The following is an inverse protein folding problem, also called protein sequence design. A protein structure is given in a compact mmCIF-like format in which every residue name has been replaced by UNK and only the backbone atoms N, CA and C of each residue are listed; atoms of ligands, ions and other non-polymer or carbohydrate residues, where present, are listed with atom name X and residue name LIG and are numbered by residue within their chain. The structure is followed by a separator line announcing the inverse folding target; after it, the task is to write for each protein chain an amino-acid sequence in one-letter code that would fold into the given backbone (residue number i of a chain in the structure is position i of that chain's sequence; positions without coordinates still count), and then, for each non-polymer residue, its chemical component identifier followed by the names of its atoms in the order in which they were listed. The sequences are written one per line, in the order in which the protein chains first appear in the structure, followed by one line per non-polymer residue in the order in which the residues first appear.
data_IF_997101300507
#
_entry.id   IF_997101300507
#
_cell.length_a   1.000
_cell.length_b   1.000
_cell.length_c   1.000
_cell.angle_alpha   90.00
_cell.angle_beta   90.00
_cell.angle_gamma   90.00
#
_symmetry.space_group_name_H-M   'P 1'
#
loop_
_entity.id
_entity.type
_entity.pdbx_description
1 polymer ?
#
# COMPACT_ATOMS: atom_id res chain seq x y z
N UNK A 1 44.59 -33.01 22.80
CA UNK A 1 44.26 -33.52 20.98
C UNK A 1 42.53 -32.88 21.01
N UNK A 2 42.41 -32.75 20.09
CA UNK A 2 41.00 -31.37 19.56
C UNK A 2 39.54 -32.98 20.12
N UNK A 3 38.58 -32.54 20.38
CA UNK A 3 37.47 -32.97 20.07
C UNK A 3 36.48 -32.13 19.19
N UNK A 4 36.82 -32.31 17.67
CA UNK A 4 36.08 -32.48 16.68
C UNK A 4 34.44 -31.82 16.93
N UNK A 5 33.96 -30.75 17.35
CA UNK A 5 32.59 -30.19 17.05
C UNK A 5 32.61 -30.30 15.70
N UNK A 6 31.08 -31.53 15.42
CA UNK A 6 30.20 -31.65 14.41
C UNK A 6 29.20 -30.53 14.14
N UNK A 7 29.45 -29.10 13.50
CA UNK A 7 28.89 -28.41 13.12
C UNK A 7 27.75 -28.86 11.79
N UNK A 8 26.75 -29.40 12.81
CA UNK A 8 25.74 -29.57 11.67
C UNK A 8 25.17 -29.06 11.20
N UNK A 9 25.34 -28.09 9.92
CA UNK A 9 25.22 -27.20 8.87
C UNK A 9 23.47 -27.49 8.23
N UNK A 10 22.87 -27.14 9.31
CA UNK A 10 21.02 -26.81 9.14
C UNK A 10 21.05 -26.07 7.85
N UNK A 11 21.23 -26.39 6.55
CA UNK A 11 20.81 -26.07 5.29
C UNK A 11 19.37 -25.57 5.48
N UNK A 12 18.85 -24.59 6.41
CA UNK A 12 17.58 -23.78 6.12
C UNK A 12 17.31 -23.23 4.58
N UNK A 13 16.84 -24.10 3.77
CA UNK A 13 16.15 -24.36 2.70
C UNK A 13 14.93 -23.64 2.51
N UNK A 14 14.93 -22.45 3.14
CA UNK A 14 13.69 -21.44 2.92
C UNK A 14 13.11 -21.52 1.04
N UNK A 15 11.79 -23.39 1.87
CA UNK A 15 11.46 -23.17 0.94
C UNK A 15 10.04 -21.64 0.07
N UNK A 16 10.15 -21.39 -0.59
CA UNK A 16 9.03 -20.08 -1.53
C UNK A 16 7.96 -20.77 -1.23
N UNK A 17 7.48 -20.29 0.08
CA UNK A 17 5.80 -19.98 -0.03
C UNK A 17 5.46 -19.03 0.65
N UNK A 18 5.89 -18.00 -0.17
CA UNK A 18 4.98 -16.56 -0.05
C UNK A 18 3.76 -16.74 -1.34
N UNK A 19 2.80 -17.59 -0.51
CA UNK A 19 1.72 -17.18 -1.24
C UNK A 19 0.65 -17.17 0.19
N UNK A 20 0.19 -15.98 -0.03
CA UNK A 20 -1.19 -15.45 0.95
C UNK A 20 -1.12 -15.07 2.14
N UNK A 21 -1.33 -13.85 1.97
CA UNK A 21 -1.76 -13.15 3.44
C UNK A 21 -0.22 -12.21 4.16
N UNK A 22 -0.14 -11.43 2.85
CA UNK A 22 0.85 -10.28 3.59
C UNK A 22 0.14 -8.98 3.05
N UNK A 23 -0.39 -8.15 3.66
CA UNK A 23 -0.84 -7.26 3.67
C UNK A 23 -2.33 -6.98 4.37
N UNK A 24 -2.77 -6.08 5.09
CA UNK A 24 -3.74 -5.76 6.43
C UNK A 24 -5.15 -5.03 5.98
N UNK A 25 -4.78 -5.07 4.40
CA UNK A 25 -6.47 -4.70 3.69
C UNK A 25 -7.18 -5.88 3.60
N UNK A 26 -8.14 -6.09 3.66
CA UNK A 26 -9.37 -7.01 3.17
C UNK A 26 -9.58 -6.10 1.89
N UNK A 27 -9.38 -6.02 0.74
CA UNK A 27 -9.98 -5.78 -0.64
C UNK A 27 -11.02 -7.11 -0.48
N UNK A 28 -12.39 -6.09 -1.16
CA UNK A 28 -13.19 -6.79 -1.22
C UNK A 28 -12.83 -7.85 -2.13
N UNK A 29 -13.32 -9.07 -2.16
CA UNK A 29 -13.02 -10.45 -3.67
C UNK A 29 -13.82 -9.92 -4.57
N UNK A 30 -13.10 -8.86 -4.99
CA UNK A 30 -13.73 -8.42 -6.68
C UNK A 30 -13.69 -9.40 -7.61
N UNK A 31 -14.48 -10.32 -8.12
CA UNK A 31 -14.42 -11.25 -8.80
C UNK A 31 -14.35 -11.42 -9.98
N UNK A 32 -13.08 -11.66 -10.53
CA UNK A 32 -12.39 -11.04 -12.04
C UNK A 32 -11.37 -10.75 -12.57
N UNK A 33 -11.39 -10.19 -13.44
CA UNK A 33 -10.12 -9.08 -13.67
C UNK A 33 -11.12 -8.32 -14.99
N UNK A 34 -10.49 -7.07 -14.78
CA UNK A 34 -10.52 -5.94 -15.95
C UNK A 34 -10.32 -6.26 -17.02
N UNK A 35 -10.97 -5.61 -18.19
CA UNK A 35 -10.75 -5.92 -19.56
C UNK A 35 -9.71 -5.47 -20.32
N UNK A 36 -9.63 -3.68 -20.01
CA UNK A 36 -9.38 -2.77 -20.09
C UNK A 36 -8.89 -1.54 -19.14
N UNK A 37 -7.86 -0.43 -19.74
CA UNK A 37 -7.65 0.31 -18.31
C UNK A 37 -8.84 1.30 -17.53
N UNK A 38 -9.83 1.36 -18.18
CA UNK A 38 -11.06 2.30 -17.71
C UNK A 38 -11.79 1.23 -16.46
N UNK A 39 -12.18 0.01 -16.98
CA UNK A 39 -12.79 -1.44 -16.43
C UNK A 39 -11.53 -1.19 -14.95
N UNK A 40 -10.44 -1.19 -15.05
CA UNK A 40 -9.66 -0.98 -13.87
C UNK A 40 -9.62 -0.34 -12.98
N UNK A 41 -10.26 0.68 -13.52
CA UNK A 41 -10.53 2.01 -12.53
C UNK A 41 -11.91 1.56 -11.35
N UNK A 42 -12.87 1.07 -12.49
CA UNK A 42 -13.53 0.64 -11.68
C UNK A 42 -14.00 -0.72 -10.90
N UNK A 43 -12.99 -1.64 -10.79
CA UNK A 43 -12.46 -2.57 -10.21
C UNK A 43 -11.43 -2.05 -8.82
N UNK A 44 -11.01 -0.94 -8.74
CA UNK A 44 -9.96 -0.36 -8.00
C UNK A 44 -10.89 0.21 -6.93
N UNK A 45 -12.12 0.87 -7.69
CA UNK A 45 -13.26 2.30 -7.06
C UNK A 45 -13.67 0.81 -5.76
N UNK A 46 -14.06 -0.39 -5.95
CA UNK A 46 -14.43 -1.19 -5.03
C UNK A 46 -13.64 -1.68 -4.36
N UNK A 47 -12.16 -1.77 -4.50
CA UNK A 47 -11.05 -2.19 -3.86
C UNK A 47 -10.76 -1.15 -2.56
N UNK A 48 -10.68 0.04 -2.82
CA UNK A 48 -10.78 1.23 -1.84
C UNK A 48 -11.49 1.56 -1.50
N UNK A 49 -11.85 1.97 -0.12
CA UNK A 49 -12.86 2.41 0.57
C UNK A 49 -12.48 3.86 0.86
N UNK A 50 -13.23 4.85 1.20
CA UNK A 50 -13.65 6.71 0.88
C UNK A 50 -12.21 7.20 1.96
N UNK A 51 -11.51 6.46 2.50
CA UNK A 51 -10.77 7.34 3.26
C UNK A 51 -8.90 6.82 2.36
N UNK A 52 -9.10 5.24 2.04
CA UNK A 52 -7.73 5.50 0.96
C UNK A 52 -7.99 6.26 -0.41
N UNK A 53 -9.20 6.55 -1.12
CA UNK A 53 -9.69 7.64 -2.19
C UNK A 53 -9.26 8.68 -1.63
N UNK A 54 -9.64 9.38 -0.67
CA UNK A 54 -9.24 10.83 -0.12
C UNK A 54 -7.98 11.07 0.26
N UNK A 55 -7.84 9.88 0.73
CA UNK A 55 -5.62 9.72 0.98
C UNK A 55 -5.04 10.22 -0.19
N UNK A 56 -5.48 9.45 -1.25
CA UNK A 56 -4.88 9.65 -3.00
C UNK A 56 -5.09 10.77 -3.45
N UNK A 57 -6.57 11.04 -3.57
CA UNK A 57 -6.83 12.74 -4.17
C UNK A 57 -5.99 13.56 -3.25
N UNK A 58 -5.71 14.03 -2.28
CA UNK A 58 -5.60 14.69 -1.08
C UNK A 58 -3.51 15.00 -1.40
N UNK A 59 -3.30 13.48 -1.29
CA UNK A 59 -1.42 14.09 -1.52
C UNK A 59 -0.62 14.27 -2.54
N UNK A 60 0.00 14.72 -3.00
CA UNK A 60 0.94 14.79 -4.07
C UNK A 60 0.85 13.57 -5.04
N UNK A 61 1.06 13.53 -6.43
CA UNK A 61 0.95 12.50 -7.16
C UNK A 61 1.99 11.37 -6.95
N UNK A 62 3.31 11.98 -6.92
CA UNK A 62 4.11 11.44 -6.75
C UNK A 62 4.63 10.20 -5.38
N UNK A 63 4.00 11.18 -4.64
CA UNK A 63 3.74 10.45 -3.11
C UNK A 63 2.83 9.27 -2.82
N UNK A 64 1.78 9.32 -4.07
CA UNK A 64 0.73 8.21 -3.79
C UNK A 64 1.07 7.07 -4.85
N UNK A 65 2.27 7.63 -6.48
CA UNK A 65 2.25 6.54 -7.11
C UNK A 65 3.46 5.85 -6.16
N UNK A 66 4.33 6.17 -5.45
CA UNK A 66 4.90 5.23 -4.46
C UNK A 66 4.35 4.61 -3.38
N UNK A 67 3.41 5.50 -2.53
CA UNK A 67 3.17 4.43 -1.80
C UNK A 67 2.08 3.54 -2.39
N UNK A 68 1.20 3.35 -3.74
CA UNK A 68 0.53 2.18 -4.23
C UNK A 68 1.74 1.24 -4.85
N UNK A 69 2.94 1.36 -5.15
CA UNK A 69 3.90 0.53 -5.14
C UNK A 69 4.25 -0.03 -4.07
N UNK A 70 4.84 0.58 -3.15
CA UNK A 70 5.28 0.47 -1.88
C UNK A 70 4.40 -0.50 -0.95
N UNK A 71 2.80 -0.39 -0.82
CA UNK A 71 2.30 -1.44 -0.40
C UNK A 71 2.18 -2.90 -1.18
N UNK A 72 2.93 -3.03 -2.58
CA UNK A 72 3.07 -4.29 -3.23
C UNK A 72 1.34 -4.25 -3.85
N UNK A 73 0.16 -3.33 -4.15
CA UNK A 73 -0.48 -2.80 -4.96
C UNK A 73 -0.46 -3.68 -6.39
N UNK A 74 0.78 -2.62 -6.74
CA UNK A 74 1.10 -2.48 -8.22
C UNK A 74 1.50 -4.42 -8.52
N UNK A 75 1.76 -4.83 -7.58
CA UNK A 75 2.29 -6.14 -7.75
C UNK A 75 1.14 -7.45 -7.77
N UNK A 76 0.53 -6.98 -6.72
CA UNK A 76 -1.11 -7.41 -6.66
C UNK A 76 -1.86 -7.58 -7.68
N UNK A 77 -1.85 -6.64 -8.48
CA UNK A 77 -2.34 -6.26 -9.85
C UNK A 77 -1.87 -7.41 -10.84
N UNK A 78 -0.51 -6.71 -11.14
CA UNK A 78 -0.05 -7.66 -12.46
C UNK A 78 -0.54 -9.41 -12.09
N UNK A 79 -0.46 -10.09 -10.68
CA UNK A 79 -0.08 -11.15 -10.44
C UNK A 79 -1.76 -11.43 -10.71
N UNK A 80 -2.38 -10.78 -10.06
CA UNK A 80 -4.01 -11.19 -9.65
C UNK A 80 -4.94 -11.07 -11.12
N UNK A 81 -4.38 -10.13 -11.77
CA UNK A 81 -5.78 -9.60 -13.10
C UNK A 81 -5.10 -10.19 -14.49
N UNK A 82 -4.01 -10.81 -14.32
CA UNK A 82 -3.67 -11.93 -15.57
C UNK A 82 -2.69 -10.96 -16.36
N UNK A 83 -1.72 -10.41 -15.82
CA UNK A 83 -0.91 -8.91 -16.61
C UNK A 83 0.46 -10.17 -17.16
N UNK A 84 0.71 -11.23 -16.73
CA UNK A 84 1.69 -11.98 -16.90
C UNK A 84 1.49 -13.16 -17.49
N UNK A 85 -0.14 -13.41 -18.17
CA UNK A 85 -0.61 -14.64 -18.86
C UNK A 85 -1.51 -13.94 -19.72
N UNK A 86 -2.52 -15.05 -20.65
CA UNK A 86 -3.47 -14.61 -21.43
C UNK A 86 -4.74 -13.83 -20.58
N UNK A 87 -4.54 -12.45 -20.67
CA UNK A 87 -6.06 -11.82 -20.26
C UNK A 87 -6.06 -10.69 -21.34
N UNK A 88 -7.04 -10.30 -21.02
CA UNK A 88 -8.10 -8.97 -22.24
C UNK A 88 -7.61 -8.17 -21.88
N UNK A 89 -6.73 -7.64 -20.17
CA UNK A 89 -6.28 -6.56 -19.72
C UNK A 89 -4.80 -7.03 -20.80
N UNK A 90 -4.32 -7.88 -20.28
CA UNK A 90 -3.14 -8.17 -21.01
C UNK A 90 -3.17 -7.64 -21.93
N UNK A 91 -3.63 -7.89 -23.53
CA UNK A 91 -3.73 -7.80 -24.99
C UNK A 91 -4.79 -6.16 -24.93
N UNK A 92 -5.59 -5.92 -24.13
CA UNK A 92 -5.33 -4.10 -24.29
C UNK A 92 -4.23 -3.80 -24.11
N UNK A 93 -3.50 -3.74 -23.07
CA UNK A 93 -2.14 -3.19 -23.33
C UNK A 93 -1.17 -3.51 -23.99
N UNK A 94 -0.96 -4.92 -24.79
CA UNK A 94 0.02 -5.10 -25.75
C UNK A 94 -0.59 -4.37 -27.16
N UNK A 95 -1.89 -4.53 -27.28
CA UNK A 95 -2.57 -3.83 -28.77
C UNK A 95 -2.29 -2.30 -28.54
N UNK A 96 -1.82 -1.50 -27.64
CA UNK A 96 -1.10 -0.45 -27.60
C UNK A 96 0.13 -0.20 -27.06
N UNK A 97 0.87 -1.26 -27.89
CA UNK A 97 2.15 -1.17 -27.67
C UNK A 97 2.89 -1.67 -25.99
N UNK A 98 2.94 -1.99 -24.93
CA UNK A 98 2.51 -1.87 -23.53
C UNK A 98 2.91 -2.97 -23.47
N UNK A 99 3.80 -3.86 -23.67
CA UNK A 99 4.07 -5.52 -22.89
C UNK A 99 4.79 -5.80 -21.88
N UNK A 100 4.69 -4.63 -20.69
CA UNK A 100 5.84 -5.46 -19.38
C UNK A 100 4.90 -5.47 -18.46
N UNK A 101 4.18 -6.40 -17.47
CA UNK A 101 2.86 -6.53 -16.32
C UNK A 101 3.35 -5.33 -15.32
N UNK A 102 4.76 -5.24 -15.53
CA UNK A 102 5.15 -3.88 -14.62
C UNK A 102 4.63 -2.79 -14.83
N UNK A 103 5.13 -2.48 -16.16
CA UNK A 103 4.81 -1.16 -16.51
C UNK A 103 2.85 -1.07 -16.59
N UNK A 104 2.80 -1.82 -17.15
CA UNK A 104 0.97 -2.34 -17.46
C UNK A 104 0.04 -1.70 -15.35
N UNK A 105 0.86 -2.77 -14.96
CA UNK A 105 0.20 -2.05 -13.46
C UNK A 105 0.33 -0.45 -13.13
N UNK A 106 1.83 -0.19 -13.45
CA UNK A 106 2.17 1.27 -12.85
C UNK A 106 1.14 2.33 -13.65
N UNK A 107 0.91 2.10 -14.99
CA UNK A 107 -0.19 2.97 -15.57
C UNK A 107 -1.53 2.35 -15.37
N UNK A 108 -1.82 1.84 -14.57
CA UNK A 108 -3.40 1.65 -14.26
C UNK A 108 -3.51 2.74 -12.70
N UNK A 109 -1.83 2.73 -11.86
CA UNK A 109 -2.29 2.99 -10.69
C UNK A 109 -1.82 4.56 -11.07
N UNK A 110 -0.96 5.24 -11.97
CA UNK A 110 -1.06 6.13 -12.02
C UNK A 110 -1.92 6.90 -12.59
N UNK A 111 -2.83 6.43 -13.61
CA UNK A 111 -4.25 6.71 -14.28
C UNK A 111 -5.52 6.77 -13.75
N UNK A 112 -5.63 5.65 -12.58
CA UNK A 112 -6.04 6.08 -11.64
C UNK A 112 -6.25 7.04 -10.64
N UNK A 113 -5.20 7.50 -10.51
CA UNK A 113 -4.95 8.83 -9.52
C UNK A 113 -5.50 9.87 -10.06
N UNK A 114 -5.06 9.97 -11.66
CA UNK A 114 -5.83 11.40 -12.55
C UNK A 114 -7.28 11.00 -12.66
N UNK A 115 -7.76 10.11 -12.61
CA UNK A 115 -9.18 9.62 -12.56
C UNK A 115 -9.97 9.86 -11.39
N UNK A 116 -9.11 9.77 -10.09
CA UNK A 116 -9.99 9.93 -8.59
C UNK A 116 -9.84 11.35 -8.89
N UNK A 117 -8.81 12.30 -9.48
CA UNK A 117 -8.79 13.91 -9.59
C UNK A 117 -9.03 14.51 -10.61
N UNK A 118 -10.94 13.64 -11.21
CA UNK A 118 -11.20 14.39 -12.56
C UNK A 118 -10.29 15.06 -13.19
N UNK A 119 -9.36 14.42 -13.22
CA UNK A 119 -8.20 14.77 -14.82
C UNK A 119 -8.40 13.97 -15.76
N UNK A 120 -7.74 14.03 -17.06
CA UNK A 120 -7.77 13.24 -17.95
C UNK A 120 -6.58 12.33 -17.93
N UNK A 121 -7.48 10.81 -18.01
CA UNK A 121 -5.95 10.09 -18.09
C UNK A 121 -6.28 9.27 -19.14
N UNK A 122 -5.37 9.35 -19.62
CA UNK A 122 -4.91 8.45 -21.39
C UNK A 122 -3.75 7.19 -21.22
N UNK A 123 -3.98 6.24 -21.73
CA UNK A 123 -2.87 5.32 -22.06
C UNK A 123 -1.68 5.96 -22.89
N UNK A 124 -0.83 6.56 -22.10
CA UNK A 124 0.57 6.82 -22.47
C UNK A 124 1.19 6.25 -22.68
N UNK A 125 1.97 6.20 -24.50
CA UNK A 125 2.62 5.06 -24.54
C UNK A 125 4.08 5.29 -24.79
N UNK A 126 4.48 6.71 -23.61
CA UNK A 126 5.43 7.06 -23.45
C UNK A 126 5.37 6.45 -22.11
N UNK A 127 6.29 5.34 -21.70
CA UNK A 127 6.48 4.94 -20.34
C UNK A 127 7.66 6.00 -20.03
N UNK A 128 7.04 7.03 -18.95
CA UNK A 128 7.81 7.81 -18.31
C UNK A 128 8.51 7.33 -17.84
N UNK A 129 9.89 7.60 -17.90
CA UNK A 129 11.17 7.28 -16.94
C UNK A 129 10.55 6.99 -14.94
N UNK A 130 9.76 7.69 -14.49
CA UNK A 130 9.45 7.62 -13.53
C UNK A 130 8.60 6.83 -13.22
N UNK A 131 7.79 5.74 -14.18
CA UNK A 131 7.47 4.54 -13.98
C UNK A 131 8.19 3.55 -14.21
N UNK A 132 9.27 3.63 -14.76
CA UNK A 132 10.27 2.04 -14.48
C UNK A 132 11.10 2.22 -13.41
N UNK A 133 11.41 3.66 -12.85
CA UNK A 133 12.00 3.49 -11.68
C UNK A 133 10.63 3.25 -10.94
N UNK A 134 9.51 2.83 -10.70
CA UNK A 134 8.93 2.08 -9.56
C UNK A 134 8.79 0.70 -9.46
N UNK A 135 9.49 0.20 -10.77
CA UNK A 135 9.12 -1.21 -11.08
C UNK A 135 10.62 -1.74 -10.14
N UNK A 136 11.56 -0.50 -10.23
CA UNK A 136 12.92 -1.05 -9.87
C UNK A 136 12.64 -1.14 -8.23
N UNK A 137 12.89 -2.21 -7.42
CA UNK A 137 12.83 -2.41 -5.62
C UNK A 137 13.35 -1.80 -5.09
N UNK A 138 14.85 -1.44 -6.10
CA UNK A 138 15.82 -0.63 -4.66
C UNK A 138 15.79 1.00 -4.86
N UNK A 139 15.29 1.36 -5.85
CA UNK A 139 14.74 3.00 -6.40
C UNK A 139 14.03 3.36 -5.33
N UNK A 140 12.32 2.32 -5.55
CA UNK A 140 11.19 2.52 -4.32
C UNK A 140 11.88 2.20 -2.84
N UNK A 141 12.51 1.66 -2.47
CA UNK A 141 13.52 1.17 -1.16
C UNK A 141 13.94 3.18 -0.67
N UNK A 142 14.88 3.45 -1.60
CA UNK A 142 15.53 4.76 -1.83
C UNK A 142 14.67 5.77 -1.50
N UNK A 143 13.39 5.76 -2.42
CA UNK A 143 12.91 6.79 -2.79
C UNK A 143 11.80 7.27 -1.32
N UNK A 144 11.46 5.94 -0.71
CA UNK A 144 10.80 5.34 0.31
C UNK A 144 11.26 5.99 1.75
N UNK A 145 12.80 6.08 1.84
CA UNK A 145 13.63 6.91 2.52
C UNK A 145 13.76 7.78 2.48
N UNK A 146 14.01 8.79 1.49
CA UNK A 146 14.63 9.99 1.04
C UNK A 146 12.82 10.69 1.73
N UNK A 147 11.74 10.25 1.09
CA UNK A 147 10.41 11.16 1.57
C UNK A 147 9.95 10.77 3.29
N UNK A 148 10.59 9.72 3.73
CA UNK A 148 10.72 9.77 5.34
C UNK A 148 11.58 10.77 5.65
N UNK A 149 12.67 11.33 5.03
CA UNK A 149 13.27 11.67 5.83
C UNK A 149 12.53 13.46 5.49
N UNK A 150 11.66 13.45 4.43
CA UNK A 150 11.25 14.87 4.10
C UNK A 150 9.82 15.39 5.20
N UNK A 151 10.28 16.88 5.57
CA UNK A 151 9.05 17.14 6.37
C UNK A 151 7.35 17.85 5.53
N UNK A 152 7.69 17.44 4.12
CA UNK A 152 7.06 17.94 3.58
C UNK A 152 5.54 17.54 3.47
N UNK A 153 5.74 16.07 3.78
CA UNK A 153 4.03 15.51 4.14
C UNK A 153 3.57 16.15 5.37
N UNK A 154 4.16 16.79 6.13
CA UNK A 154 3.19 17.40 7.34
C UNK A 154 2.29 18.07 7.53
N UNK A 155 2.14 18.71 6.68
CA UNK A 155 1.59 19.89 5.57
C UNK A 155 0.33 19.14 5.99
N UNK A 156 -0.09 17.92 5.40
CA UNK A 156 -1.04 17.18 4.93
C UNK A 156 -2.07 17.13 6.60
N UNK A 157 -1.45 16.68 7.47
CA UNK A 157 -1.59 16.30 8.97
C UNK A 157 -1.51 17.61 10.20
N UNK A 158 -2.61 17.87 9.73
CA UNK A 158 -2.65 19.05 10.63
C UNK A 158 -2.58 18.59 12.54
N UNK A 159 -2.41 19.61 13.37
CA UNK A 159 -2.55 19.05 14.75
C UNK A 159 -3.84 19.42 15.15
N UNK A 160 -4.31 18.48 15.94
CA UNK A 160 -6.03 17.65 16.51
C UNK A 160 -6.60 16.94 15.18
N UNK A 161 -5.82 16.93 14.32
CA UNK A 161 -6.86 16.29 13.58
C UNK A 161 -6.74 14.65 13.69
N UNK A 162 -7.89 14.18 12.57
CA UNK A 162 -7.75 12.72 13.14
C UNK A 162 -7.30 12.08 11.74
N UNK A 163 -6.25 10.89 12.26
CA UNK A 163 -5.99 10.28 11.12
C UNK A 163 -6.16 8.36 10.66
N UNK A 164 -5.88 7.73 10.19
CA UNK A 164 -5.63 6.30 10.30
C UNK A 164 -3.99 5.88 10.13
N UNK A 165 -3.21 4.90 11.11
CA UNK A 165 -2.42 4.56 11.27
C UNK A 165 -2.23 2.60 11.23
N UNK A 166 -1.37 2.52 10.49
CA UNK A 166 -1.62 0.61 10.90
C UNK A 166 -0.40 0.42 11.63
N UNK A 167 -1.40 -0.81 12.72
CA UNK A 167 -0.82 -1.03 13.53
C UNK A 167 -0.78 -2.66 14.01
N UNK A 168 0.55 -3.33 13.89
CA UNK A 168 0.68 -4.66 14.34
C UNK A 168 0.29 -5.42 14.54
N UNK A 169 -0.63 -6.39 14.56
CA UNK A 169 -1.55 -7.77 15.61
C UNK A 169 -1.17 -8.55 15.19
N UNK A 170 -1.01 -9.20 16.13
CA UNK A 170 -0.98 -10.92 17.01
C UNK A 170 -2.21 -11.84 16.68
N UNK A 171 -2.59 -12.23 15.50
CA UNK A 171 -3.53 -13.40 15.57
C UNK A 171 -3.35 -14.65 15.72
N UNK A 172 -4.10 -15.04 16.65
CA UNK A 172 -3.83 -16.69 17.08
C UNK A 172 -5.15 -17.41 16.11
N UNK A 173 -4.19 -17.95 15.53
CA UNK A 173 -4.40 -19.49 14.39
C UNK A 173 -4.02 -20.45 14.52
N UNK A 174 -4.89 -21.14 15.05
CA UNK A 174 -4.23 -22.63 15.98
C UNK A 174 -3.35 -22.51 16.31
N UNK A 175 -2.26 -23.34 16.74
CA UNK A 175 -1.26 -23.91 17.11
C UNK A 175 -0.11 -22.75 16.46
N UNK A 176 -1.05 -21.65 16.23
CA UNK A 176 0.40 -20.36 15.45
C UNK A 176 0.10 -18.93 15.60
N UNK A 177 0.68 -18.37 15.52
CA UNK A 177 0.44 -16.94 15.59
C UNK A 177 0.81 -15.83 14.31
N UNK A 178 -0.07 -15.30 13.81
CA UNK A 178 0.02 -14.82 12.66
C UNK A 178 0.35 -13.10 12.49
N UNK A 179 1.31 -12.60 12.25
CA UNK A 179 0.89 -11.03 11.99
C UNK A 179 0.12 -10.68 10.99
N UNK A 180 -0.61 -9.28 11.61
CA UNK A 180 -1.91 -8.44 10.15
C UNK A 180 -1.39 -7.40 10.86
N UNK A 181 -1.43 -6.81 9.68
CA UNK A 181 -1.97 -4.92 10.26
C UNK A 181 -3.39 -4.80 10.32
N UNK A 182 -3.54 -3.40 11.23
CA UNK A 182 -5.03 -3.32 11.22
C UNK A 182 -5.00 -1.26 11.17
N UNK A 183 -5.96 -1.27 10.50
CA UNK A 183 -6.05 0.27 10.64
C UNK A 183 -6.80 0.97 12.13
N UNK A 184 -5.93 1.82 12.93
CA UNK A 184 -6.52 2.12 13.92
C UNK A 184 -6.49 3.39 13.66
N UNK A 185 -7.52 4.46 14.56
CA UNK A 185 -7.89 5.86 14.39
C UNK A 185 -7.08 7.24 15.10
N UNK A 186 -6.22 7.56 15.22
CA UNK A 186 -5.69 8.23 15.73
C UNK A 186 -5.65 9.89 15.85
N UNK A 187 -5.04 10.62 16.92
CA UNK A 187 -4.67 12.15 16.65
C UNK A 187 -3.88 12.51 16.41
N UNK A 188 -3.69 13.62 16.04
CA UNK A 188 -2.14 14.52 15.73
C UNK A 188 -1.88 15.28 16.87
N UNK A 189 -0.74 14.65 17.74
CA UNK A 189 -0.95 16.00 18.80
C UNK A 189 -0.09 16.88 18.54
N UNK A 190 1.29 16.46 17.75
CA UNK A 190 2.58 17.44 17.19
C UNK A 190 3.00 16.93 16.30
N UNK A 191 3.74 17.66 15.20
CA UNK A 191 4.69 17.66 14.97
C UNK A 191 6.44 17.56 15.59
N UNK A 192 6.94 16.62 15.07
CA UNK A 192 8.48 16.52 15.57
C UNK A 192 9.74 16.09 14.58
N UNK A 193 10.17 16.92 14.18
CA UNK A 193 11.25 16.85 12.99
C UNK A 193 10.46 16.47 11.81
N UNK A 194 10.60 15.31 11.09
CA UNK A 194 9.92 14.62 10.22
C UNK A 194 8.82 14.01 10.47
N UNK A 195 8.18 13.43 11.86
CA UNK A 195 7.15 12.40 12.25
C UNK A 195 6.75 12.95 12.78
N UNK A 196 5.11 12.46 12.63
CA UNK A 196 3.88 12.64 13.78
C UNK A 196 3.57 12.27 15.22
N UNK A 197 3.77 13.02 16.22
CA UNK A 197 3.27 12.41 17.59
C UNK A 197 1.76 12.40 17.32
N UNK A 198 1.34 10.93 17.77
CA UNK A 198 0.01 10.91 17.49
C UNK A 198 -0.41 10.01 18.54
N UNK A 199 -1.65 10.32 19.36
CA UNK A 199 -2.43 9.34 20.23
C UNK A 199 -3.10 8.62 19.84
N UNK A 200 -3.49 7.00 20.25
CA UNK A 200 -4.13 6.16 19.61
C UNK A 200 -5.74 6.68 20.20
N UNK A 201 -6.45 6.83 19.42
CA UNK A 201 -8.04 6.88 19.53
C UNK A 201 -9.06 5.64 19.97
N UNK A 202 -8.36 4.87 19.02
CA UNK A 202 -9.23 3.55 18.35
C UNK A 202 -8.26 2.17 17.93
N UNK A 203 -8.28 1.34 18.16
CA UNK A 203 -7.32 0.21 18.19
C UNK A 203 -8.40 -0.92 17.64
N UNK A 204 -9.09 -1.65 16.90
CA UNK A 204 -10.11 -2.16 16.04
C UNK A 204 -9.39 -3.85 16.00
N UNK A 205 -9.35 -4.19 17.41
CA UNK A 205 -9.11 -5.55 17.40
C UNK A 205 -9.76 -6.38 17.94
N UNK A 206 -10.50 -8.27 17.97
CA UNK A 206 -11.30 -8.75 18.36
C UNK A 206 -10.83 -9.34 19.16
N UNK A 207 -11.13 -10.37 19.92
CA UNK A 207 -10.75 -11.59 21.17
C UNK A 207 -10.06 -12.59 20.77
N UNK A 208 -9.52 -12.47 19.23
CA UNK A 208 -8.94 -13.33 18.66
C UNK A 208 -7.53 -12.99 18.42
N UNK A 209 -7.45 -11.51 18.79
CA UNK A 209 -5.88 -10.50 18.08
C UNK A 209 -5.15 -9.78 19.58
N UNK A 210 -4.62 -9.96 19.62
CA UNK A 210 -3.65 -8.89 20.73
C UNK A 210 -2.56 -7.58 19.71
N UNK A 211 -2.19 -6.92 20.51
CA UNK A 211 -1.46 -5.62 20.06
C UNK A 211 -0.85 -5.29 21.25
N UNK A 212 0.44 -5.14 21.47
CA UNK A 212 1.28 -3.92 22.36
C UNK A 212 1.41 -2.62 22.17
N UNK A 213 0.34 -2.13 21.62
CA UNK A 213 -0.35 -0.87 21.79
C UNK A 213 -2.08 -0.44 22.77
N UNK A 214 -2.19 0.43 23.21
CA UNK A 214 -3.02 1.43 23.88
C UNK A 214 -3.96 1.81 23.25
N UNK A 215 -5.33 2.21 23.98
CA UNK A 215 -5.75 3.36 23.35
C UNK A 215 -5.13 4.68 24.56
N UNK A 216 -4.84 5.53 24.10
CA UNK A 216 -4.18 6.74 24.81
C UNK A 216 -2.62 6.98 25.14
N UNK A 217 -2.39 5.70 24.29
CA UNK A 217 -0.87 5.40 24.25
C UNK A 217 -0.37 7.04 22.60
N UNK A 218 1.06 7.73 23.40
CA UNK A 218 1.71 8.18 22.35
C UNK A 218 2.44 7.33 21.58
N UNK A 219 2.50 7.50 19.98
CA UNK A 219 3.79 7.12 19.17
C UNK A 219 4.34 8.14 18.54
N UNK A 220 5.58 8.17 17.71
CA UNK A 220 5.96 8.43 16.86
C UNK A 220 5.65 8.08 15.88
N UNK A 221 5.17 7.96 14.44
CA UNK A 221 4.84 7.80 13.33
C UNK A 221 5.19 8.26 12.37
N UNK A 222 5.50 8.27 11.25
CA UNK A 222 5.94 8.58 10.02
C UNK A 222 4.95 8.79 8.67
N UNK A 223 4.55 10.13 8.76
CA UNK A 223 3.19 10.78 7.72
C UNK A 223 3.44 9.53 6.13
N UNK A 224 4.02 9.35 5.74
CA UNK A 224 4.56 8.29 4.70
C UNK A 224 3.55 6.94 5.09
N UNK A 225 3.56 6.66 6.43
CA UNK A 225 2.69 5.15 6.35
C UNK A 225 1.28 5.82 6.99
N UNK A 226 0.49 7.24 6.91
CA UNK A 226 -0.59 7.30 7.55
C UNK A 226 -1.73 7.63 6.18
N UNK A 227 -2.69 7.24 6.41
CA UNK A 227 -3.91 8.05 5.96
C UNK A 227 -4.82 9.00 6.28
N UNK A 228 -5.48 9.86 5.31
CA UNK A 228 -6.30 11.02 5.60
C UNK A 228 -7.73 10.63 6.18
N UNK A 229 -8.74 10.87 6.93
CA UNK A 229 -9.98 10.60 7.59
C UNK A 229 -10.98 12.06 6.77
N UNK A 230 -11.69 11.55 5.56
CA UNK A 230 -11.87 12.53 4.90
C UNK A 230 -13.19 13.15 5.97
N UNK A 231 -13.61 14.47 5.40
CA UNK A 231 -14.57 15.00 6.25
C UNK A 231 -15.75 14.72 6.37
N UNK A 232 -16.62 14.65 6.68
CA UNK A 232 -18.10 13.86 7.01
C UNK A 232 -19.13 13.91 5.95
N UNK A 233 -18.64 15.02 5.10
CA UNK A 233 -20.44 15.08 3.89
C UNK A 233 -19.26 15.07 3.06
N UNK A 234 -17.87 14.60 3.19
CA UNK A 234 -16.89 13.95 1.74
C UNK A 234 -17.86 13.04 1.14
N UNK A 235 -17.66 13.01 -0.40
CA UNK A 235 -18.39 12.22 -1.72
C UNK A 235 -17.13 12.02 -2.68
N UNK A 236 -16.94 11.17 -2.61
CA UNK A 236 -16.19 11.00 -4.20
C UNK A 236 -17.23 11.17 -5.45
N UNK A 237 -17.19 11.88 -6.68
CA UNK A 237 -18.49 12.27 -7.67
C UNK A 237 -18.26 11.10 -8.56
#
# INVERSE_FOLDING_TARGET
MQRKGNMKIVLIIIFAIFSANSFGQKWENVKGKPKDLKKSFEYLDKMFDDTTKYTYMTLPSDVVARKLYSFGLGMWIRNNWGLWGNSDLKKYFAENGIEHPDISSGIILSEYYNYLNHKPYELKREVDSSLLQLTNKELVVKMESDMTKSNELLKYYPIDDTIVVYVSVAKKRFLKKEKESVRAIAKVIKHEHNELIIEFLKIPINKKKSTDYEVGQKINVDPYWCELIPPKNWKWN
#
